data_IF_536716079110
#
_entry.id   IF_536716079110
#
_cell.length_a   1.000
_cell.length_b   1.000
_cell.length_c   1.000
_cell.angle_alpha   90.00
_cell.angle_beta   90.00
_cell.angle_gamma   90.00
#
_symmetry.space_group_name_H-M   'P 1'
#
loop_
_entity.id
_entity.type
_entity.pdbx_description
1 polymer ?
#
# COMPACT_ATOMS: atom_id res chain seq x y z
N UNK A 1 -28.07 22.67 -18.56
CA UNK A 1 -27.89 21.24 -17.84
C UNK A 1 -28.72 20.12 -19.42
N UNK A 2 -30.11 20.51 -19.47
CA UNK A 2 -30.41 19.73 -20.36
C UNK A 2 -30.00 18.82 -21.68
N UNK A 3 -29.17 19.33 -22.45
CA UNK A 3 -28.34 18.91 -23.31
C UNK A 3 -27.69 17.31 -23.13
N UNK A 4 -27.33 17.35 -21.80
CA UNK A 4 -26.50 16.07 -21.45
C UNK A 4 -27.05 14.50 -21.05
N UNK A 5 -28.60 14.93 -20.35
CA UNK A 5 -29.56 13.94 -20.12
C UNK A 5 -29.86 13.54 -21.16
N UNK A 6 -30.00 14.63 -22.64
CA UNK A 6 -30.45 14.14 -23.79
C UNK A 6 -29.32 12.94 -24.56
N UNK A 7 -28.22 13.43 -24.30
CA UNK A 7 -27.18 12.44 -24.75
C UNK A 7 -27.16 11.14 -24.27
N UNK A 8 -27.27 11.13 -22.72
CA UNK A 8 -27.64 9.95 -21.92
C UNK A 8 -28.87 8.99 -22.34
N UNK A 9 -29.99 9.71 -22.72
CA UNK A 9 -31.05 9.12 -22.97
C UNK A 9 -30.66 8.67 -24.36
N UNK A 10 -30.27 8.81 -25.20
CA UNK A 10 -29.71 8.28 -26.79
C UNK A 10 -28.85 7.32 -26.37
N UNK A 11 -27.63 7.41 -25.96
CA UNK A 11 -26.85 6.49 -25.88
C UNK A 11 -27.23 4.79 -25.25
N UNK A 12 -28.15 5.32 -24.01
CA UNK A 12 -28.95 4.16 -23.27
C UNK A 12 -30.05 3.75 -24.64
N UNK A 13 -30.50 4.31 -24.92
CA UNK A 13 -31.61 3.85 -25.56
C UNK A 13 -30.97 2.91 -27.15
N UNK A 14 -30.02 3.84 -27.39
CA UNK A 14 -28.78 2.87 -28.49
C UNK A 14 -28.57 1.84 -28.30
N UNK A 15 -27.90 1.34 -27.13
CA UNK A 15 -27.34 0.20 -26.63
C UNK A 15 -28.35 -0.44 -26.48
N UNK A 16 -29.92 -0.31 -25.52
CA UNK A 16 -30.95 -1.41 -26.02
C UNK A 16 -31.33 -1.62 -27.08
N UNK A 17 -31.13 -0.78 -28.02
CA UNK A 17 -31.43 -1.10 -29.43
C UNK A 17 -30.34 -2.21 -30.24
N UNK A 18 -29.30 -2.19 -29.48
CA UNK A 18 -27.75 -2.79 -30.76
C UNK A 18 -28.33 -4.32 -29.70
N UNK A 19 -28.99 -4.52 -28.55
CA UNK A 19 -29.04 -5.60 -27.81
C UNK A 19 -30.75 -5.82 -28.24
N UNK A 20 -31.46 -5.57 -29.06
CA UNK A 20 -32.52 -6.10 -29.33
C UNK A 20 -33.63 -6.48 -27.85
N UNK A 21 -33.22 -5.43 -26.75
CA UNK A 21 -34.05 -5.38 -25.33
C UNK A 21 -35.00 -4.33 -25.72
N UNK A 22 -36.62 -4.90 -25.84
CA UNK A 22 -37.72 -3.96 -26.32
C UNK A 22 -37.92 -3.35 -24.95
N UNK A 23 -37.90 -1.95 -25.02
CA UNK A 23 -37.56 -0.76 -23.77
C UNK A 23 -38.36 0.02 -24.61
N UNK A 24 -39.39 0.46 -23.95
CA UNK A 24 -39.89 1.69 -24.12
C UNK A 24 -39.60 3.04 -23.65
N UNK A 25 -39.14 4.23 -24.39
CA UNK A 25 -38.52 5.44 -24.14
C UNK A 25 -39.08 6.40 -22.89
N UNK A 26 -40.20 5.89 -22.71
CA UNK A 26 -40.81 6.45 -21.64
C UNK A 26 -40.37 6.07 -20.29
N UNK A 27 -40.18 4.97 -20.41
CA UNK A 27 -39.49 3.88 -18.96
C UNK A 27 -38.03 4.45 -18.78
N UNK A 28 -37.33 4.72 -19.66
CA UNK A 28 -36.25 5.08 -19.67
C UNK A 28 -35.96 6.49 -18.92
N UNK A 29 -36.83 7.34 -19.97
CA UNK A 29 -37.02 8.88 -19.32
C UNK A 29 -37.42 8.84 -17.97
N UNK A 30 -38.26 7.91 -17.63
CA UNK A 30 -38.67 7.55 -16.23
C UNK A 30 -37.73 7.39 -15.41
N UNK A 31 -36.72 6.29 -15.75
CA UNK A 31 -35.35 5.75 -14.76
C UNK A 31 -34.59 6.76 -14.63
N UNK A 32 -34.53 7.76 -15.74
CA UNK A 32 -32.94 8.48 -15.93
C UNK A 32 -33.68 9.94 -14.70
N UNK A 33 -34.40 10.16 -14.32
CA UNK A 33 -35.38 11.30 -13.24
C UNK A 33 -34.30 11.02 -12.11
N UNK A 34 -33.98 10.01 -12.26
CA UNK A 34 -32.93 9.79 -10.41
C UNK A 34 -31.38 10.03 -11.14
N UNK A 35 -30.96 10.90 -9.97
CA UNK A 35 -29.58 11.41 -10.11
C UNK A 35 -28.51 10.03 -9.46
N UNK A 36 -28.94 9.26 -8.84
CA UNK A 36 -28.08 8.41 -8.61
C UNK A 36 -28.22 6.83 -9.51
N UNK A 37 -29.05 7.05 -10.15
CA UNK A 37 -29.74 5.94 -11.64
C UNK A 37 -28.34 6.64 -12.84
N UNK A 38 -28.64 7.94 -12.88
CA UNK A 38 -27.63 8.70 -14.03
C UNK A 38 -26.08 8.15 -13.93
N UNK A 39 -25.62 8.52 -12.21
CA UNK A 39 -24.41 7.79 -12.29
C UNK A 39 -23.93 6.19 -11.99
N UNK A 40 -24.69 5.89 -12.34
CA UNK A 40 -25.17 4.12 -12.58
C UNK A 40 -24.98 3.87 -13.61
N UNK A 41 -25.67 3.96 -14.76
CA UNK A 41 -25.32 4.26 -16.04
C UNK A 41 -24.05 4.95 -16.39
N UNK A 42 -23.55 5.82 -16.18
CA UNK A 42 -22.49 6.43 -16.50
C UNK A 42 -21.24 5.13 -16.13
N UNK A 43 -21.14 4.56 -14.95
CA UNK A 43 -20.14 3.91 -14.71
C UNK A 43 -20.03 2.23 -15.16
N UNK A 44 -21.77 2.11 -15.65
CA UNK A 44 -21.68 0.91 -15.71
C UNK A 44 -22.46 0.58 -17.52
N UNK A 45 -22.76 1.45 -18.21
CA UNK A 45 -22.83 1.36 -19.47
C UNK A 45 -21.50 1.45 -20.26
N UNK A 46 -20.00 1.65 -19.68
CA UNK A 46 -19.45 1.20 -20.78
C UNK A 46 -18.78 0.35 -21.98
N UNK A 47 -18.33 0.35 -22.89
CA UNK A 47 -18.18 -0.24 -23.86
C UNK A 47 -17.43 -1.81 -23.55
N UNK A 48 -16.79 -1.73 -22.32
CA UNK A 48 -16.17 -2.56 -21.31
C UNK A 48 -17.21 -3.55 -20.83
N UNK A 49 -17.89 -2.79 -20.20
CA UNK A 49 -18.94 -4.17 -19.34
C UNK A 49 -20.00 -4.29 -20.15
N UNK A 50 -20.17 -4.28 -21.71
CA UNK A 50 -21.66 -4.27 -22.57
C UNK A 50 -20.54 -4.77 -23.78
N UNK A 51 -21.34 -6.09 -23.85
CA UNK A 51 -21.17 -7.30 -24.99
C UNK A 51 -21.43 -6.50 -26.13
N UNK A 52 -20.89 -6.38 -26.70
CA UNK A 52 -20.80 -5.86 -28.41
C UNK A 52 -21.58 -6.79 -29.07
N UNK A 53 -22.32 -6.19 -30.01
CA UNK A 53 -23.30 -7.41 -31.12
C UNK A 53 -23.10 -8.78 -31.36
N UNK A 54 -21.51 -8.91 -32.07
CA UNK A 54 -20.92 -9.75 -32.51
C UNK A 54 -20.26 -10.93 -31.25
N UNK A 55 -20.07 -10.21 -30.25
CA UNK A 55 -20.45 -11.14 -28.77
C UNK A 55 -21.04 -11.62 -28.46
N UNK A 56 -22.38 -10.71 -28.13
CA UNK A 56 -23.63 -11.05 -27.86
C UNK A 56 -24.01 -12.51 -29.28
N UNK A 57 -24.00 -12.36 -30.47
CA UNK A 57 -24.29 -13.83 -31.14
C UNK A 57 -23.17 -14.38 -31.12
N UNK A 58 -22.35 -14.79 -30.88
CA UNK A 58 -21.17 -15.13 -30.24
C UNK A 58 -21.43 -16.15 -29.19
N UNK A 59 -22.04 -15.25 -28.08
CA UNK A 59 -22.64 -15.97 -27.03
C UNK A 59 -23.49 -16.93 -26.90
N UNK A 60 -24.45 -16.23 -27.99
CA UNK A 60 -25.55 -17.40 -27.94
C UNK A 60 -25.41 -18.64 -28.82
N UNK A 61 -24.62 -18.39 -30.02
CA UNK A 61 -24.35 -19.56 -30.80
C UNK A 61 -23.46 -20.53 -30.14
N UNK A 62 -22.72 -20.03 -29.28
CA UNK A 62 -21.69 -20.61 -27.97
C UNK A 62 -22.90 -21.46 -26.70
N UNK A 63 -23.80 -20.98 -26.66
CA UNK A 63 -25.04 -21.52 -25.93
C UNK A 63 -25.45 -22.63 -26.17
N UNK A 64 -26.01 -22.06 -27.65
CA UNK A 64 -26.96 -23.30 -28.48
C UNK A 64 -25.60 -24.65 -28.93
N UNK A 65 -25.28 -24.18 -28.43
CA UNK A 65 -23.93 -25.43 -29.22
C UNK A 65 -23.19 -26.29 -27.85
N UNK A 66 -23.70 -25.79 -26.74
CA UNK A 66 -22.91 -26.47 -25.06
C UNK A 66 -22.10 -26.02 -25.31
N UNK A 67 -21.00 -25.66 -26.03
CA UNK A 67 -19.20 -25.48 -25.88
C UNK A 67 -19.31 -24.23 -24.59
N UNK A 68 -20.10 -23.71 -24.24
CA UNK A 68 -19.81 -22.22 -23.47
C UNK A 68 -19.43 -22.95 -21.82
N UNK A 69 -20.42 -24.40 -21.57
CA UNK A 69 -19.88 -24.89 -20.45
C UNK A 69 -18.40 -25.76 -20.50
N UNK A 70 -18.20 -25.95 -21.53
CA UNK A 70 -16.78 -26.53 -21.66
C UNK A 70 -15.70 -25.48 -21.71
N UNK A 71 -16.16 -24.15 -21.99
CA UNK A 71 -15.27 -23.16 -22.12
C UNK A 71 -14.90 -22.35 -20.64
N UNK A 72 -16.34 -22.31 -19.62
CA UNK A 72 -16.81 -22.05 -18.46
C UNK A 72 -15.64 -23.48 -17.70
N UNK A 73 -15.93 -24.40 -17.91
CA UNK A 73 -15.10 -24.83 -17.05
C UNK A 73 -13.45 -25.65 -17.67
N UNK A 74 -13.14 -24.96 -18.77
CA UNK A 74 -11.78 -24.98 -18.99
C UNK A 74 -11.23 -23.55 -18.96
N UNK A 75 -11.68 -22.41 -18.63
CA UNK A 75 -11.14 -21.17 -17.95
C UNK A 75 -11.04 -21.59 -16.61
N UNK A 76 -9.91 -21.91 -16.59
CA UNK A 76 -9.47 -22.15 -14.81
C UNK A 76 -9.66 -21.07 -13.54
N UNK A 77 -10.83 -21.23 -13.51
CA UNK A 77 -11.59 -20.82 -11.97
C UNK A 77 -11.25 -21.69 -11.24
N UNK A 78 -10.64 -22.95 -11.44
CA UNK A 78 -10.09 -23.61 -10.34
C UNK A 78 -8.23 -23.59 -10.49
N UNK A 79 -7.97 -22.94 -11.63
CA UNK A 79 -6.37 -23.03 -11.25
C UNK A 79 -5.33 -22.19 -10.32
N UNK A 80 -6.75 -21.26 -9.39
CA UNK A 80 -5.59 -19.99 -8.31
C UNK A 80 -6.66 -21.15 -7.00
N UNK A 81 -6.40 -22.15 -6.61
CA UNK A 81 -6.37 -22.78 -5.08
C UNK A 81 -7.04 -21.65 -4.36
N UNK A 82 -8.53 -21.39 -4.07
CA UNK A 82 -8.96 -20.31 -3.10
C UNK A 82 -8.01 -20.63 -1.80
N UNK A 83 -7.00 -19.40 -1.57
CA UNK A 83 -6.41 -19.04 -0.28
C UNK A 83 -7.02 -20.09 1.08
N UNK A 84 -6.66 -20.80 1.65
CA UNK A 84 -7.42 -21.59 2.62
C UNK A 84 -7.33 -20.51 4.07
N UNK A 85 -7.82 -20.20 4.45
CA UNK A 85 -8.54 -18.82 5.55
C UNK A 85 -6.98 -19.88 6.47
N UNK A 86 -6.80 -20.79 7.12
CA UNK A 86 -5.49 -21.63 7.12
C UNK A 86 -4.02 -21.45 7.17
N UNK A 87 -3.74 -21.18 5.69
CA UNK A 87 -3.19 -20.62 5.07
C UNK A 87 -2.37 -18.70 5.20
N UNK A 88 -3.52 -18.05 5.31
CA UNK A 88 -3.47 -16.70 5.56
C UNK A 88 -3.58 -16.49 7.25
N UNK A 89 -3.77 -17.29 8.07
CA UNK A 89 -3.71 -17.72 9.45
C UNK A 89 -2.20 -17.59 9.69
N UNK A 90 -1.70 -18.62 8.90
CA UNK A 90 -0.48 -19.34 9.25
C UNK A 90 0.46 -17.91 9.07
N UNK A 91 0.19 -17.46 7.66
CA UNK A 91 1.56 -16.22 6.95
C UNK A 91 1.31 -15.06 7.69
N UNK A 92 0.19 -14.55 8.88
CA UNK A 92 -0.25 -13.42 9.83
C UNK A 92 0.53 -13.78 11.25
N UNK A 93 0.91 -15.21 11.60
CA UNK A 93 1.52 -15.66 12.59
C UNK A 93 2.90 -15.51 12.26
N UNK A 94 3.31 -16.25 11.26
CA UNK A 94 4.84 -16.23 10.87
C UNK A 94 5.35 -14.81 11.05
N UNK A 95 4.09 -13.63 10.00
CA UNK A 95 4.38 -12.16 9.42
C UNK A 95 4.97 -11.68 11.70
N UNK A 96 3.60 -11.75 12.52
CA UNK A 96 3.85 -11.32 13.93
C UNK A 96 5.10 -12.02 14.28
N UNK A 97 5.22 -13.48 14.38
CA UNK A 97 6.90 -14.13 14.83
C UNK A 97 7.86 -13.02 14.76
N UNK A 98 7.96 -13.01 13.05
CA UNK A 98 9.27 -12.14 12.73
C UNK A 98 9.48 -10.63 12.95
N UNK A 99 8.38 -9.79 12.68
CA UNK A 99 8.13 -8.74 13.78
C UNK A 99 8.51 -8.41 14.80
N UNK A 100 8.47 -9.64 16.02
CA UNK A 100 8.21 -9.55 17.34
C UNK A 100 9.82 -9.83 17.68
N UNK A 101 10.44 -10.82 16.75
CA UNK A 101 12.12 -11.34 16.29
C UNK A 101 12.56 -9.78 16.08
N UNK A 102 12.09 -8.82 14.93
CA UNK A 102 12.84 -7.69 14.74
C UNK A 102 12.67 -6.70 15.61
N UNK A 103 12.05 -6.47 16.65
CA UNK A 103 11.75 -5.56 17.47
C UNK A 103 12.68 -5.76 18.42
N UNK A 104 12.66 -7.34 19.24
CA UNK A 104 13.48 -7.27 20.20
C UNK A 104 14.97 -6.76 19.54
N UNK A 105 15.11 -7.25 18.24
CA UNK A 105 17.12 -7.06 18.03
C UNK A 105 17.25 -6.04 17.94
N UNK A 106 16.05 -5.25 17.81
CA UNK A 106 15.93 -3.61 17.74
C UNK A 106 16.15 -2.83 19.00
N UNK A 107 15.60 -3.29 19.83
CA UNK A 107 15.42 -3.08 21.09
C UNK A 107 16.99 -3.13 21.80
N UNK A 108 17.60 -4.15 21.88
CA UNK A 108 18.75 -4.59 21.50
C UNK A 108 19.89 -4.14 21.50
N UNK A 109 19.84 -3.19 19.96
CA UNK A 109 21.03 -2.86 19.44
C UNK A 109 20.96 -1.35 19.84
N UNK A 110 19.30 -1.05 20.51
CA UNK A 110 19.43 0.63 20.64
C UNK A 110 19.85 0.43 21.95
N UNK A 111 19.99 -0.66 23.04
CA UNK A 111 20.56 -0.66 24.55
C UNK A 111 22.18 -0.65 24.37
N UNK A 112 22.76 -1.81 23.48
CA UNK A 112 24.06 -1.45 23.16
C UNK A 112 24.49 -0.14 22.46
N UNK A 113 23.86 0.42 21.37
CA UNK A 113 24.12 1.90 21.14
C UNK A 113 24.23 3.28 22.30
N UNK A 114 23.29 2.94 23.19
CA UNK A 114 23.29 3.37 24.69
C UNK A 114 24.07 3.33 25.22
N UNK A 115 24.93 2.16 25.17
CA UNK A 115 25.42 1.56 26.71
C UNK A 115 27.46 2.37 25.50
N UNK A 116 26.96 1.99 24.47
CA UNK A 116 28.48 2.29 23.94
C UNK A 116 28.84 4.59 23.72
N UNK A 117 27.49 4.50 23.45
CA UNK A 117 27.56 5.96 23.41
C UNK A 117 28.22 6.92 24.92
N UNK A 118 27.81 5.99 26.09
CA UNK A 118 28.09 6.51 27.39
C UNK A 118 29.34 5.89 27.86
N UNK A 119 30.34 4.77 27.09
CA UNK A 119 31.41 4.62 27.51
C UNK A 119 32.55 5.69 26.63
N UNK A 120 31.79 5.79 25.57
CA UNK A 120 32.68 6.95 24.66
C UNK A 120 32.52 8.33 25.61
N UNK A 121 31.42 8.90 26.27
CA UNK A 121 31.08 9.77 26.97
C UNK A 121 32.30 9.68 28.12
N UNK A 122 32.62 8.75 28.89
CA UNK A 122 32.99 8.79 29.79
C UNK A 122 34.28 8.30 29.76
N UNK A 123 34.95 8.01 28.65
CA UNK A 123 36.38 8.24 28.12
C UNK A 123 36.88 9.19 27.72
N UNK A 124 35.95 10.15 27.11
CA UNK A 124 36.61 11.50 26.76
C UNK A 124 36.67 12.19 27.83
N UNK A 125 35.47 12.14 29.18
CA UNK A 125 35.54 12.26 30.33
C UNK A 125 37.00 12.51 31.12
N UNK A 126 36.87 10.85 31.36
CA UNK A 126 38.43 10.68 31.79
C UNK A 126 39.43 11.17 31.09
N UNK A 127 39.82 11.48 30.10
CA UNK A 127 40.98 11.58 29.31
C UNK A 127 41.06 13.19 29.53
N UNK A 128 39.81 13.84 29.23
CA UNK A 128 40.13 15.33 29.90
C UNK A 128 40.26 15.53 31.20
N UNK A 129 40.53 15.19 31.91
CA UNK A 129 40.40 15.09 33.61
C UNK A 129 42.11 15.12 33.70
N UNK A 130 42.77 13.98 32.85
CA UNK A 130 43.84 13.87 32.87
C UNK A 130 44.25 15.05 32.37
N UNK A 131 44.10 14.98 31.75
CA UNK A 131 44.88 16.48 30.80
C UNK A 131 44.83 17.60 31.59
N UNK A 132 44.03 17.62 32.24
CA UNK A 132 43.81 18.65 33.11
C UNK A 132 44.51 18.47 34.50
N UNK A 133 44.87 17.69 35.11
CA UNK A 133 45.36 17.43 35.99
C UNK A 133 47.09 17.83 35.10
N UNK A 134 47.49 17.07 34.39
CA UNK A 134 48.75 16.93 33.73
C UNK A 134 49.17 18.34 33.75
N UNK A 135 48.17 19.55 32.90
CA UNK A 135 48.45 20.57 32.45
C UNK A 135 48.46 21.32 34.08
N UNK A 136 48.06 21.16 35.15
CA UNK A 136 48.38 22.11 36.65
C UNK A 136 49.58 21.14 36.83
N UNK A 137 49.99 20.11 37.15
CA UNK A 137 51.31 19.51 37.34
C UNK A 137 52.50 20.32 36.24
N UNK A 138 51.88 20.25 35.47
CA UNK A 138 53.60 21.27 34.93
C UNK A 138 53.58 22.23 35.23
N UNK A 139 52.62 22.95 35.06
CA UNK A 139 52.71 24.43 35.64
C UNK A 139 53.01 24.84 36.88
N UNK A 140 52.42 23.75 37.79
CA UNK A 140 53.11 23.89 39.18
C UNK A 140 54.60 23.83 39.40
N UNK A 141 55.24 22.63 38.37
CA UNK A 141 56.76 22.59 38.03
C UNK A 141 57.64 24.08 37.72
N UNK A 142 56.79 24.32 36.84
CA UNK A 142 57.46 25.66 36.38
C UNK A 142 57.28 26.99 37.18
N UNK A 143 56.08 26.84 37.54
CA UNK A 143 56.52 27.98 38.71
C UNK A 143 57.54 27.51 40.03
N UNK A 144 57.87 26.54 40.85
CA UNK A 144 58.82 26.07 41.28
C UNK A 144 60.18 26.14 40.73
N UNK A 145 60.58 26.10 39.52
CA UNK A 145 61.87 26.33 38.79
C UNK A 145 61.95 27.90 38.78
N UNK A 146 60.71 28.43 38.51
CA UNK A 146 61.19 30.09 38.50
C UNK A 146 61.30 31.04 40.03
N UNK A 147 61.23 29.96 40.83
CA UNK A 147 60.90 30.53 42.36
C UNK A 147 62.93 29.94 42.63
N UNK A 148 63.00 29.20 42.26
CA UNK A 148 64.58 28.38 42.70
C UNK A 148 65.36 29.25 42.19
N UNK A 149 65.15 29.64 40.80
CA UNK A 149 66.17 30.69 40.18
C UNK A 149 66.01 32.03 40.28
N UNK A 150 64.78 32.46 41.07
CA UNK A 150 65.32 33.51 41.25
C UNK A 150 66.07 33.95 43.27
N UNK A 151 65.84 32.61 43.27
CA UNK A 151 66.84 32.54 45.01
C UNK A 151 67.94 32.46 45.23
N UNK A 152 68.95 32.15 43.78
CA UNK A 152 70.00 31.64 44.13
C UNK A 152 70.74 33.24 43.26
#
# INVERSE_FOLDING_TARGET
>A
MENNQISLQEKVANAFRERSIPVKRDDIAAALADADTCKWIESHLTPETLLSKEEFTLYTKLEATGSLKSILQAQEISSTRPFLDDEIRDAIESLKASTAAIENQTETLKLQCKELKFQIRNGNQSRQRETKAWGQLKNKHALEKQQIDVAV
#
